data_IF_116760304977
#
_entry.id   IF_116760304977
#
_cell.length_a   1.000
_cell.length_b   1.000
_cell.length_c   1.000
_cell.angle_alpha   90.00
_cell.angle_beta   90.00
_cell.angle_gamma   90.00
#
_symmetry.space_group_name_H-M   'P 1'
#
loop_
_entity.id
_entity.type
_entity.pdbx_description
1 polymer ?
#
# COMPACT_ATOMS: atom_id res chain seq x y z
N UNK A 1 29.06 -16.10 -5.39
CA UNK A 1 27.87 -15.73 -5.53
C UNK A 1 27.75 -15.41 -6.62
N UNK A 2 26.89 -15.93 -7.55
CA UNK A 2 26.37 -15.12 -8.92
C UNK A 2 25.88 -13.66 -8.97
N UNK A 3 26.79 -12.66 -9.16
CA UNK A 3 26.03 -11.85 -8.92
C UNK A 3 24.96 -10.95 -9.36
N UNK A 4 23.87 -10.67 -8.52
CA UNK A 4 22.46 -10.06 -8.89
C UNK A 4 22.93 -8.54 -9.90
N UNK A 5 22.35 -9.04 -10.67
CA UNK A 5 22.57 -7.44 -11.92
C UNK A 5 21.38 -6.82 -11.77
N UNK A 6 20.91 -5.61 -11.50
CA UNK A 6 20.31 -4.88 -11.18
C UNK A 6 20.52 -3.23 -12.12
N UNK A 7 19.52 -2.95 -12.98
CA UNK A 7 20.16 -2.19 -13.58
C UNK A 7 18.69 -1.05 -14.17
N UNK A 8 18.61 0.61 -14.47
CA UNK A 8 17.39 1.18 -14.80
C UNK A 8 16.30 0.94 -13.98
N UNK A 9 15.35 1.67 -14.72
CA UNK A 9 13.81 2.19 -13.82
C UNK A 9 12.78 1.78 -14.91
N UNK A 10 11.75 0.93 -14.42
CA UNK A 10 10.27 1.19 -15.24
C UNK A 10 10.54 -0.13 -15.77
N UNK A 11 10.14 -0.09 -17.56
CA UNK A 11 10.09 -0.59 -18.22
C UNK A 11 11.29 -1.13 -18.81
N UNK A 12 12.83 -0.19 -18.61
CA UNK A 12 13.60 -0.22 -18.41
C UNK A 12 14.84 -1.07 -17.36
N UNK A 13 13.82 -1.43 -16.69
CA UNK A 13 14.36 -2.19 -15.41
C UNK A 13 14.77 -3.60 -15.84
N UNK A 14 15.87 -3.64 -15.34
CA UNK A 14 16.73 -5.09 -15.62
C UNK A 14 17.30 -5.96 -14.54
N UNK A 15 16.54 -7.29 -14.57
CA UNK A 15 17.29 -8.14 -13.28
C UNK A 15 17.60 -9.28 -13.91
N UNK A 16 19.03 -9.57 -14.07
CA UNK A 16 19.85 -10.86 -14.54
C UNK A 16 19.66 -10.87 -15.86
N UNK A 17 19.54 -9.34 -16.76
CA UNK A 17 19.31 -9.68 -17.89
C UNK A 17 18.12 -9.81 -18.73
N UNK A 18 16.93 -9.92 -17.68
CA UNK A 18 15.51 -9.83 -18.25
C UNK A 18 15.01 -8.48 -17.93
N UNK A 19 14.55 -7.87 -18.93
CA UNK A 19 14.16 -6.42 -18.80
C UNK A 19 12.68 -6.58 -18.72
N UNK A 20 12.12 -5.98 -17.47
CA UNK A 20 10.54 -5.63 -17.46
C UNK A 20 9.62 -5.29 -17.89
N UNK A 21 10.19 -4.45 -19.25
CA UNK A 21 9.08 -3.70 -20.32
C UNK A 21 8.67 -4.83 -21.04
N UNK A 22 9.61 -6.11 -21.24
CA UNK A 22 10.01 -6.70 -22.68
C UNK A 22 8.54 -8.18 -22.32
N UNK A 23 8.23 -8.35 -20.60
CA UNK A 23 7.66 -9.29 -20.07
C UNK A 23 5.94 -9.54 -20.53
N UNK A 24 5.52 -10.76 -21.25
CA UNK A 24 3.95 -10.61 -21.48
C UNK A 24 3.50 -10.83 -20.07
N UNK A 25 2.27 -10.38 -19.91
CA UNK A 25 1.09 -10.67 -18.66
C UNK A 25 1.51 -12.50 -17.99
N UNK A 26 1.60 -13.53 -18.89
CA UNK A 26 1.37 -14.38 -19.22
C UNK A 26 3.68 -14.84 -18.18
N UNK A 27 4.51 -14.15 -18.91
CA UNK A 27 5.70 -14.42 -18.06
C UNK A 27 5.75 -13.36 -16.75
N UNK A 28 5.28 -12.72 -16.53
CA UNK A 28 4.57 -11.75 -14.87
C UNK A 28 4.13 -13.09 -14.15
N UNK A 29 3.17 -13.42 -15.23
CA UNK A 29 2.40 -14.62 -13.93
C UNK A 29 3.56 -16.26 -13.33
N UNK A 30 4.29 -16.43 -15.00
CA UNK A 30 5.00 -17.42 -14.39
C UNK A 30 6.08 -17.06 -13.30
N UNK A 31 6.55 -15.78 -13.27
CA UNK A 31 7.47 -15.33 -12.06
C UNK A 31 7.03 -15.68 -11.07
N UNK A 32 5.99 -14.54 -11.14
CA UNK A 32 5.37 -14.51 -9.63
C UNK A 32 4.76 -15.77 -8.52
N UNK A 33 4.47 -16.95 -9.43
CA UNK A 33 4.10 -18.50 -9.37
C UNK A 33 5.65 -19.08 -8.88
N UNK A 34 6.51 -18.90 -10.09
CA UNK A 34 8.18 -19.35 -9.40
C UNK A 34 8.37 -18.51 -8.24
N UNK A 35 8.51 -17.49 -8.25
CA UNK A 35 8.66 -16.66 -6.66
C UNK A 35 8.25 -16.15 -5.57
N UNK A 36 7.17 -16.10 -5.64
CA UNK A 36 6.25 -15.46 -4.95
C UNK A 36 4.97 -16.17 -3.99
N UNK A 37 4.58 -15.62 -3.10
CA UNK A 37 4.08 -16.43 -2.12
C UNK A 37 2.63 -16.44 -2.73
N UNK A 38 1.84 -17.65 -2.84
CA UNK A 38 0.58 -17.88 -3.64
C UNK A 38 -0.42 -17.59 -2.09
N UNK A 39 -0.77 -16.62 -1.59
CA UNK A 39 -1.84 -16.07 -0.59
C UNK A 39 -2.52 -15.09 -1.30
N UNK A 40 -2.56 -14.73 -3.00
CA UNK A 40 -3.55 -14.19 -3.51
C UNK A 40 -3.91 -15.05 -4.61
N UNK A 41 -4.82 -14.41 -5.48
CA UNK A 41 -5.53 -15.22 -7.05
C UNK A 41 -5.91 -13.60 -7.28
N UNK A 42 -4.49 -13.44 -8.35
CA UNK A 42 -4.75 -12.23 -9.04
C UNK A 42 -5.59 -12.24 -10.32
N UNK A 43 -5.84 -11.29 -11.07
CA UNK A 43 -6.76 -11.31 -12.25
C UNK A 43 -5.55 -11.49 -13.16
N UNK A 44 -6.30 -12.98 -14.06
CA UNK A 44 -5.71 -13.56 -14.97
C UNK A 44 -5.13 -12.62 -16.22
N UNK A 45 -4.04 -12.72 -16.80
CA UNK A 45 -4.04 -12.03 -18.35
C UNK A 45 -3.84 -10.75 -17.89
N UNK A 46 -3.92 -10.00 -16.50
CA UNK A 46 -3.95 -8.41 -17.26
C UNK A 46 -2.61 -8.09 -16.18
N UNK A 47 -1.98 -7.26 -16.37
CA UNK A 47 -0.65 -6.66 -15.88
C UNK A 47 -0.63 -4.90 -16.05
N UNK A 48 -0.92 -4.14 -14.70
CA UNK A 48 -1.03 -2.73 -15.00
C UNK A 48 0.45 -2.70 -14.99
N UNK A 49 0.85 -1.92 -15.95
CA UNK A 49 2.06 -0.88 -17.04
C UNK A 49 2.48 0.41 -15.99
N UNK A 50 0.65 1.28 -16.08
CA UNK A 50 0.85 2.24 -15.91
C UNK A 50 -0.63 3.02 -15.11
N UNK A 51 -0.54 4.23 -14.56
CA UNK A 51 -1.44 5.03 -14.73
C UNK A 51 -1.61 6.26 -15.46
N UNK A 52 -2.63 6.13 -16.47
CA UNK A 52 -2.90 7.27 -16.82
C UNK A 52 -3.94 8.62 -16.00
N UNK A 53 -4.19 8.20 -15.76
CA UNK A 53 -5.14 9.49 -14.96
C UNK A 53 -5.55 8.82 -13.54
N UNK A 54 -6.55 9.98 -12.55
CA UNK A 54 -6.68 9.91 -11.44
C UNK A 54 -7.84 8.34 -11.39
N UNK A 55 -8.40 7.89 -12.66
CA UNK A 55 -8.95 6.76 -12.07
C UNK A 55 -8.91 5.57 -13.65
N UNK A 56 -7.59 6.14 -14.25
CA UNK A 56 -7.74 5.15 -15.71
C UNK A 56 -6.56 4.37 -15.44
N UNK A 57 -6.33 3.08 -15.76
CA UNK A 57 -4.95 2.39 -15.72
C UNK A 57 -4.38 2.14 -17.13
N UNK A 58 -3.41 1.99 -17.43
CA UNK A 58 -2.54 1.05 -18.33
C UNK A 58 -2.54 -0.03 -18.09
N UNK A 59 -3.44 -1.12 -18.26
CA UNK A 59 -2.36 -2.29 -18.26
C UNK A 59 -2.12 -3.69 -19.79
N UNK A 60 -1.16 -4.28 -19.53
CA UNK A 60 -0.89 -5.51 -20.70
C UNK A 60 -2.06 -6.19 -20.61
N UNK A 61 -2.44 -6.68 -21.36
CA UNK A 61 -3.21 -7.82 -22.18
C UNK A 61 -2.12 -8.56 -23.22
N UNK A 62 -2.66 -9.82 -23.27
CA UNK A 62 -1.89 -10.94 -24.38
C UNK A 62 -2.72 -10.38 -25.36
N UNK A 63 -1.59 -9.97 -26.38
CA UNK A 63 -1.72 -9.99 -27.82
C UNK A 63 -2.67 -11.09 -28.71
N UNK A 64 -3.70 -10.64 -29.01
CA UNK A 64 -4.52 -11.68 -29.89
C UNK A 64 -3.73 -12.58 -30.91
N UNK A 65 -3.04 -11.93 -31.58
CA UNK A 65 -2.25 -12.72 -32.71
C UNK A 65 -1.08 -13.14 -32.70
N UNK A 66 -0.25 -12.87 -31.44
CA UNK A 66 0.89 -12.93 -30.86
C UNK A 66 1.02 -13.31 -29.33
N UNK A 67 1.41 -14.80 -29.45
CA UNK A 67 1.31 -15.25 -27.58
C UNK A 67 2.62 -14.62 -27.21
N UNK A 68 3.51 -13.85 -28.04
CA UNK A 68 5.04 -13.50 -27.29
C UNK A 68 4.98 -11.79 -27.50
N UNK A 69 3.35 -11.30 -27.31
CA UNK A 69 3.61 -10.05 -27.33
C UNK A 69 2.46 -9.94 -26.72
N UNK A 70 2.16 -8.46 -25.78
CA UNK A 70 1.50 -7.82 -25.30
C UNK A 70 0.45 -6.67 -26.18
N UNK A 71 -0.72 -6.45 -25.84
CA UNK A 71 -0.92 -4.86 -25.96
C UNK A 71 -1.73 -3.84 -24.93
N UNK A 72 -1.60 -2.95 -25.17
CA UNK A 72 -1.62 -1.68 -23.75
C UNK A 72 -2.99 -1.25 -24.24
N UNK A 73 -4.04 -1.56 -23.21
CA UNK A 73 -5.73 -1.41 -23.34
C UNK A 73 -5.67 -0.82 -21.57
N UNK A 74 -7.18 0.43 -21.84
CA UNK A 74 -7.39 1.00 -20.53
C UNK A 74 -8.24 0.61 -19.83
N UNK A 75 -7.68 0.78 -18.43
CA UNK A 75 -9.28 -0.41 -17.78
C UNK A 75 -9.38 1.12 -16.88
N UNK A 76 -10.43 0.81 -16.53
CA UNK A 76 -11.13 1.78 -14.95
C UNK A 76 -10.96 0.99 -13.74
N UNK A 77 -10.33 2.11 -12.79
CA UNK A 77 -9.52 1.59 -11.73
C UNK A 77 -11.09 1.59 -10.69
N UNK A 78 -11.75 0.67 -11.15
CA UNK A 78 -12.89 0.22 -10.04
C UNK A 78 -12.62 -0.41 -8.85
N UNK A 79 -11.64 -0.46 -8.59
CA UNK A 79 -11.39 -1.38 -7.15
C UNK A 79 -10.58 -0.52 -6.21
N UNK A 80 -9.62 0.76 -6.81
CA UNK A 80 -9.22 2.05 -5.81
C UNK A 80 -8.57 1.34 -4.58
N UNK A 81 -7.90 0.09 -4.73
CA UNK A 81 -6.98 -0.83 -3.81
C UNK A 81 -7.54 -1.02 -2.72
N UNK A 82 -8.80 -0.94 -2.82
CA UNK A 82 -9.92 -0.99 -2.05
C UNK A 82 -10.21 0.16 -0.50
N UNK A 83 -10.19 1.26 -1.46
CA UNK A 83 -10.36 2.74 -1.81
C UNK A 83 -8.97 2.94 -0.64
N UNK A 84 -7.82 2.57 -0.82
CA UNK A 84 -6.72 3.41 -0.52
C UNK A 84 -6.39 4.68 -0.83
N UNK A 85 -7.15 4.85 -2.64
CA UNK A 85 -6.74 5.12 -3.82
C UNK A 85 -7.93 6.37 -3.78
N UNK A 86 -8.76 6.47 -2.87
CA UNK A 86 -9.75 7.44 -3.12
C UNK A 86 -9.57 9.04 -3.60
N UNK A 87 -8.54 9.36 -3.56
CA UNK A 87 -7.96 10.96 -3.99
C UNK A 87 -7.75 10.52 -5.44
N UNK A 88 -7.88 9.79 -6.00
CA UNK A 88 -7.44 8.99 -7.43
C UNK A 88 -5.76 8.76 -7.34
N UNK A 89 -5.55 8.16 -8.60
CA UNK A 89 -4.02 7.50 -8.87
C UNK A 89 -3.30 8.48 -9.11
N UNK A 90 -2.28 9.36 -8.65
CA UNK A 90 -1.17 10.04 -8.56
C UNK A 90 -1.56 10.98 -8.18
N UNK A 91 -2.65 11.58 -7.66
CA UNK A 91 -3.23 13.23 -7.04
C UNK A 91 -1.38 13.63 -6.73
N UNK A 92 -1.94 14.98 -7.67
CA UNK A 92 -0.29 16.04 -7.66
C UNK A 92 -0.18 16.72 -6.77
N UNK A 93 -1.57 16.70 -5.46
CA UNK A 93 -1.11 17.21 -3.97
C UNK A 93 -0.43 16.31 -3.15
N UNK A 94 -0.57 15.49 -3.40
CA UNK A 94 -0.06 14.25 -2.70
C UNK A 94 1.56 13.78 -2.94
N UNK A 95 1.57 13.74 -4.91
CA UNK A 95 2.97 13.37 -4.97
C UNK A 95 4.16 14.47 -4.85
N UNK A 96 3.43 15.55 -5.27
CA UNK A 96 4.49 16.86 -5.02
C UNK A 96 5.06 16.94 -3.66
N UNK A 97 3.96 17.14 -2.92
CA UNK A 97 4.20 16.68 -1.18
C UNK A 97 5.29 16.11 -1.06
N UNK A 98 5.64 14.73 -1.37
CA UNK A 98 5.80 13.42 -1.27
C UNK A 98 7.53 13.69 -1.97
N UNK A 99 7.22 14.56 -3.13
CA UNK A 99 9.01 14.63 -3.85
C UNK A 99 9.50 16.06 -3.16
N UNK A 100 8.29 16.72 -2.94
CA UNK A 100 9.14 18.11 -1.80
C UNK A 100 9.94 17.41 -0.52
N UNK A 101 9.43 17.00 -0.08
CA UNK A 101 9.67 16.24 1.57
C UNK A 101 11.09 15.40 1.17
N UNK A 102 10.83 14.30 0.12
CA UNK A 102 12.29 13.42 0.02
C UNK A 102 13.50 14.47 -0.40
N UNK A 103 13.28 15.11 -1.29
CA UNK A 103 14.00 15.81 -2.68
C UNK A 103 15.04 17.19 -2.01
N UNK A 104 14.02 17.87 -0.90
CA UNK A 104 14.00 19.23 -0.87
C UNK A 104 14.62 19.36 1.03
N UNK A 105 13.64 18.27 1.45
CA UNK A 105 13.73 18.64 3.07
C UNK A 105 14.73 17.41 3.29
N UNK A 106 14.99 16.52 2.63
CA UNK A 106 15.69 15.38 2.66
C UNK A 106 15.64 14.25 3.95
N UNK A 107 14.41 14.33 4.75
CA UNK A 107 13.99 14.15 6.15
C UNK A 107 13.64 12.40 5.89
N UNK A 108 14.14 12.02 6.22
CA UNK A 108 13.83 10.13 5.72
C UNK A 108 12.90 9.39 7.45
N UNK A 109 12.70 8.55 7.29
CA UNK A 109 12.17 7.71 8.23
C UNK A 109 13.10 8.30 9.89
N UNK A 110 12.49 9.20 11.10
CA UNK A 110 12.45 9.44 12.29
C UNK A 110 12.40 7.96 13.20
N UNK A 111 13.25 7.54 14.31
CA UNK A 111 12.34 6.96 15.13
C UNK A 111 11.68 7.51 16.07
N UNK A 112 10.57 7.03 16.90
CA UNK A 112 9.86 7.78 17.61
C UNK A 112 10.53 8.31 19.16
N UNK A 113 11.68 7.84 19.30
CA UNK A 113 12.76 7.96 19.91
C UNK A 113 13.18 9.43 20.08
N UNK A 114 12.87 10.14 19.04
CA UNK A 114 13.65 11.75 18.28
C UNK A 114 12.14 12.48 17.82
N UNK A 115 12.40 13.42 17.45
CA UNK A 115 11.05 14.27 17.30
C UNK A 115 11.28 14.51 15.88
N UNK A 116 10.64 14.91 15.20
CA UNK A 116 10.57 15.41 13.70
C UNK A 116 9.53 16.49 13.52
N UNK A 117 9.52 17.54 12.58
CA UNK A 117 8.88 18.83 12.61
C UNK A 117 7.44 18.60 12.16
N UNK A 118 7.09 17.31 11.25
CA UNK A 118 6.12 16.85 10.92
C UNK A 118 5.01 15.97 11.55
N UNK A 119 5.65 15.56 12.29
CA UNK A 119 4.88 14.77 13.85
C UNK A 119 3.96 15.75 14.24
N UNK A 120 4.21 17.05 14.23
CA UNK A 120 3.35 18.24 15.14
C UNK A 120 2.49 18.48 14.46
N UNK A 121 2.72 18.54 13.00
CA UNK A 121 1.52 18.95 11.35
C UNK A 121 0.66 17.36 11.36
N UNK A 122 1.42 16.59 10.98
CA UNK A 122 0.08 15.40 11.11
C UNK A 122 -1.02 15.74 12.74
N UNK A 123 -0.23 15.65 13.71
CA UNK A 123 -1.53 15.71 14.79
C UNK A 123 -2.07 16.32 14.93
N UNK A 124 -1.97 17.96 14.75
CA UNK A 124 -2.71 18.96 14.51
C UNK A 124 -3.46 18.89 13.29
N UNK A 125 -3.27 18.24 12.77
CA UNK A 125 -3.79 18.10 11.48
C UNK A 125 -5.20 16.86 11.70
N UNK A 126 -4.75 16.08 11.93
CA UNK A 126 -5.76 14.56 12.17
C UNK A 126 -6.66 15.02 13.51
N UNK A 127 -6.07 15.64 14.95
CA UNK A 127 -6.78 15.66 15.73
C UNK A 127 -8.10 16.87 15.26
N UNK A 128 -7.47 18.04 14.59
CA UNK A 128 -8.53 18.73 13.95
C UNK A 128 -9.30 18.24 12.99
N UNK A 129 -9.41 17.20 12.25
CA UNK A 129 -10.29 16.51 11.29
C UNK A 129 -10.92 16.13 12.50
N UNK A 130 -10.74 14.96 12.82
CA UNK A 130 -11.60 13.98 13.83
C UNK A 130 -12.31 14.18 14.68
N UNK A 131 -12.05 15.58 15.45
CA UNK A 131 -12.20 16.41 16.82
C UNK A 131 -12.10 15.29 18.13
N UNK A 132 -11.32 14.67 17.82
CA UNK A 132 -10.69 14.18 18.83
C UNK A 132 -9.32 14.17 19.69
N UNK A 133 -9.20 13.88 20.99
CA UNK A 133 -7.86 14.98 21.68
C UNK A 133 -6.51 14.24 21.42
N UNK A 134 -6.32 13.02 20.71
CA UNK A 134 -6.10 11.97 20.69
C UNK A 134 -5.42 11.46 19.87
N UNK A 135 -4.41 11.11 19.06
CA UNK A 135 -4.32 10.41 17.92
C UNK A 135 -2.77 9.66 17.84
N UNK A 136 -2.83 8.57 17.89
CA UNK A 136 -1.80 7.07 17.69
C UNK A 136 -1.44 6.78 16.68
N UNK A 137 -0.47 7.20 15.27
CA UNK A 137 -0.44 7.01 13.87
C UNK A 137 0.08 5.26 14.42
N UNK A 138 -0.20 4.72 13.26
CA UNK A 138 -0.04 3.17 12.81
C UNK A 138 0.09 3.07 11.07
N UNK A 139 0.59 2.08 10.90
CA UNK A 139 1.64 1.73 9.01
C UNK A 139 0.34 1.57 8.75
N UNK A 140 -0.32 -0.05 9.12
CA UNK A 140 -1.11 -1.01 8.67
C UNK A 140 -2.47 -0.87 9.88
N UNK A 141 -3.27 -1.03 8.26
CA UNK A 141 -4.78 -1.20 9.61
C UNK A 141 -5.02 -2.47 10.41
N UNK A 142 -4.08 -3.63 10.25
CA UNK A 142 -4.26 -4.36 11.26
C UNK A 142 -3.54 -4.20 12.60
N UNK A 143 -2.61 -3.46 12.51
CA UNK A 143 -1.79 -2.66 13.84
C UNK A 143 -2.72 -1.64 14.45
N UNK A 144 -3.66 -0.68 13.50
CA UNK A 144 -4.70 0.04 14.16
C UNK A 144 -6.10 -0.71 15.40
N UNK A 145 -6.36 -1.86 14.55
CA UNK A 145 -7.22 -2.38 15.22
C UNK A 145 -6.69 -3.56 16.63
N UNK A 146 -5.37 -3.97 16.20
CA UNK A 146 -4.38 -4.52 17.44
C UNK A 146 -4.22 -3.43 18.94
N UNK A 147 -3.86 -2.22 18.47
CA UNK A 147 -3.84 -0.93 19.37
C UNK A 147 -5.09 -0.87 20.21
N UNK A 148 -6.18 -0.70 18.88
CA UNK A 148 -7.67 -0.71 19.70
C UNK A 148 -8.10 -1.48 20.40
N UNK A 149 -7.58 -3.10 20.23
CA UNK A 149 -8.07 -3.76 21.36
C UNK A 149 -6.81 -3.48 22.91
N UNK A 150 -5.95 -3.50 22.55
CA UNK A 150 -5.06 -3.05 23.83
C UNK A 150 -5.64 -1.59 24.44
N UNK A 151 -5.76 -0.51 24.10
CA UNK A 151 -6.70 0.30 24.82
C UNK A 151 -8.05 0.21 25.28
N UNK A 152 -8.60 -0.21 24.84
CA UNK A 152 -10.04 -0.65 25.14
C UNK A 152 -9.66 -1.83 26.75
N UNK A 153 -9.21 -2.79 26.48
CA UNK A 153 -8.67 -3.47 27.36
C UNK A 153 -8.16 -3.17 28.77
N UNK A 154 -7.23 -2.07 28.62
CA UNK A 154 -6.53 -1.09 29.41
C UNK A 154 -7.46 -0.29 30.04
N UNK A 155 -8.53 0.32 28.88
CA UNK A 155 -9.20 1.43 30.01
C UNK A 155 -10.51 0.43 30.92
N UNK A 156 -10.85 -0.61 30.01
CA UNK A 156 -11.46 -2.12 31.08
C UNK A 156 -10.67 -1.96 32.09
N UNK A 157 -9.48 -2.22 32.36
CA UNK A 157 -9.28 -3.12 33.68
C UNK A 157 -8.85 -1.51 34.35
N UNK A 158 -8.54 -0.29 34.05
CA UNK A 158 -8.02 0.89 34.69
C UNK A 158 -9.08 1.51 34.93
N UNK A 159 -10.15 1.66 34.33
CA UNK A 159 -11.12 2.77 34.53
C UNK A 159 -12.45 2.17 34.57
N UNK A 160 -12.66 0.83 33.97
CA UNK A 160 -14.22 0.45 34.08
C UNK A 160 -13.61 -0.67 35.32
N UNK A 161 -12.84 -0.74 35.84
CA UNK A 161 -12.38 -1.98 37.00
C UNK A 161 -12.72 -3.58 36.46
N UNK A 162 -13.11 -3.82 35.11
CA UNK A 162 -13.40 -5.22 35.19
C UNK A 162 -11.98 -6.02 35.70
N UNK A 163 -12.23 -7.25 36.06
CA UNK A 163 -11.31 -8.06 36.47
C UNK A 163 -10.75 -8.12 35.21
N UNK A 164 -8.78 -8.66 35.47
CA UNK A 164 -8.08 -9.23 34.80
C UNK A 164 -8.32 -10.50 34.12
N UNK A 165 -7.99 -10.27 33.08
CA UNK A 165 -8.46 -11.43 31.75
C UNK A 165 -10.35 -11.65 32.06
N UNK A 166 -10.87 -11.08 31.86
CA UNK A 166 -12.35 -10.81 31.79
C UNK A 166 -12.84 -9.95 30.81
N UNK A 167 -12.02 -8.99 30.03
CA UNK A 167 -12.82 -8.22 29.25
C UNK A 167 -12.68 -8.89 27.84
N UNK A 168 -14.23 -8.83 27.55
CA UNK A 168 -14.56 -9.26 26.25
C UNK A 168 -14.79 -8.13 25.30
N UNK A 169 -14.23 -8.38 23.96
CA UNK A 169 -14.34 -7.30 22.89
C UNK A 169 -15.47 -8.15 21.86
N UNK A 170 -16.56 -7.49 21.83
CA UNK A 170 -17.07 -7.80 20.55
C UNK A 170 -17.52 -7.23 19.26
N UNK A 171 -17.49 -8.37 17.90
CA UNK A 171 -16.99 -7.97 16.58
C UNK A 171 -18.36 -9.06 15.71
N UNK A 172 -18.58 -8.28 14.77
CA UNK A 172 -19.79 -8.67 13.78
C UNK A 172 -18.96 -9.72 13.56
N UNK A 173 -19.90 -10.89 13.17
CA UNK A 173 -19.94 -11.83 12.17
C UNK A 173 -19.61 -11.10 10.94
N UNK A 174 -18.23 -11.88 9.95
CA UNK A 174 -17.70 -11.87 8.58
C UNK A 174 -16.84 -10.53 8.50
N UNK A 175 -16.98 -9.64 9.91
CA UNK A 175 -16.12 -8.27 10.09
C UNK A 175 -14.70 -8.93 9.61
N UNK A 176 -13.89 -7.76 8.93
CA UNK A 176 -12.21 -7.99 8.36
C UNK A 176 -11.60 -6.88 8.81
N UNK A 177 -10.80 -6.83 9.89
CA UNK A 177 -9.62 -5.77 10.52
C UNK A 177 -8.22 -5.90 9.84
N UNK A 178 -8.06 -6.98 9.01
CA UNK A 178 -6.92 -7.71 8.82
C UNK A 178 -6.31 -9.34 9.34
#
# INVERSE_FOLDING_TARGET
MSGLNINGYGDDLTVNGVRIGDLTPREHEKIELDKGGQNYSPLENVVVSKVKDSSTLIARKPDPDDVKKYIESELLDGLCCYSAVNQGQLNETIVDSVIHHLKEEKLPTVPRSIRHKYMSAFLLSATGVTNMDKVIPKVAGVESWELTFKICRRWGYLKKRIPKDKGIIVGATGNFHG
#
